data_IF_995458333231
#
_entry.id   IF_995458333231
#
_cell.length_a   1.000
_cell.length_b   1.000
_cell.length_c   1.000
_cell.angle_alpha   90.00
_cell.angle_beta   90.00
_cell.angle_gamma   90.00
#
_symmetry.space_group_name_H-M   'P 1'
#
loop_
_entity.id
_entity.type
_entity.pdbx_description
1 polymer ?
#
# COMPACT_ATOMS: atom_id res chain seq x y z
N UNK A 1 3.18 -20.92 -2.11
CA UNK A 1 3.02 -20.27 -1.96
C UNK A 1 2.74 -20.50 -0.58
N UNK A 2 3.54 -20.14 0.58
CA UNK A 2 2.89 -20.26 2.28
C UNK A 2 2.13 -19.65 2.88
N UNK A 3 1.30 -19.65 3.55
CA UNK A 3 0.09 -18.77 4.08
C UNK A 3 0.17 -18.93 5.65
N UNK A 4 -0.11 -17.82 6.30
CA UNK A 4 0.36 -17.90 7.45
C UNK A 4 -0.35 -16.57 8.20
N UNK A 5 -0.67 -16.00 9.76
CA UNK A 5 -1.31 -15.11 9.78
C UNK A 5 -0.46 -14.49 11.20
N UNK A 6 -0.18 -13.45 11.08
CA UNK A 6 0.59 -13.38 12.17
C UNK A 6 -0.25 -12.70 13.88
N UNK A 7 0.25 -12.33 14.69
CA UNK A 7 -0.29 -12.62 16.21
C UNK A 7 -1.47 -12.05 16.40
N UNK A 8 -2.13 -11.12 15.42
CA UNK A 8 -3.04 -10.02 15.13
C UNK A 8 -3.96 -10.51 14.11
N UNK A 9 -4.32 -11.85 13.91
CA UNK A 9 -4.75 -12.40 12.60
C UNK A 9 -4.92 -12.17 11.28
N UNK A 10 -3.84 -11.40 10.89
CA UNK A 10 -3.41 -10.54 9.58
C UNK A 10 -3.04 -11.69 8.53
N UNK A 11 -3.78 -12.16 7.46
CA UNK A 11 -3.59 -13.10 6.78
C UNK A 11 -2.43 -12.62 5.84
N UNK A 12 -1.17 -13.32 5.71
CA UNK A 12 0.37 -12.99 4.70
C UNK A 12 -0.06 -13.94 4.16
N UNK A 13 0.39 -14.01 2.72
CA UNK A 13 1.12 -15.06 1.65
C UNK A 13 2.73 -14.52 1.14
N UNK A 14 3.69 -15.51 1.61
CA UNK A 14 4.58 -15.60 1.27
C UNK A 14 4.83 -16.26 0.09
N UNK A 15 5.06 -15.49 -1.40
CA UNK A 15 4.81 -16.29 -2.62
C UNK A 15 6.63 -15.97 -3.26
N UNK A 16 6.63 -17.04 -4.19
CA UNK A 16 7.53 -17.40 -4.63
C UNK A 16 8.16 -16.08 -5.57
N UNK A 17 9.08 -15.03 -5.73
CA UNK A 17 8.96 -14.69 -6.87
C UNK A 17 9.34 -15.45 -8.68
N UNK A 18 9.99 -16.19 -8.35
CA UNK A 18 10.03 -17.12 -9.93
C UNK A 18 10.68 -16.06 -10.93
N UNK A 19 11.50 -15.28 -10.29
CA UNK A 19 12.31 -14.29 -11.40
C UNK A 19 11.37 -13.07 -12.11
N UNK A 20 10.18 -12.78 -11.82
CA UNK A 20 9.38 -11.70 -11.82
C UNK A 20 10.13 -10.10 -11.64
N UNK A 21 9.87 -8.90 -12.50
CA UNK A 21 10.96 -7.67 -11.89
C UNK A 21 10.42 -7.32 -10.82
N UNK A 22 11.46 -6.95 -9.94
CA UNK A 22 11.13 -6.23 -9.23
C UNK A 22 11.36 -4.22 -9.23
N UNK A 23 11.02 -3.90 -8.55
CA UNK A 23 11.71 -2.18 -8.26
C UNK A 23 12.70 -2.16 -8.02
N UNK A 24 13.42 -1.25 -8.94
CA UNK A 24 15.04 -0.73 -9.21
C UNK A 24 15.58 -0.27 -7.73
N UNK A 25 14.27 0.46 -7.17
CA UNK A 25 14.85 0.91 -5.77
C UNK A 25 14.80 0.30 -4.11
N UNK A 26 14.25 -1.10 -4.25
CA UNK A 26 14.52 -1.89 -3.31
C UNK A 26 15.68 -2.34 -3.00
N UNK A 27 16.08 -2.84 -2.14
CA UNK A 27 16.82 -3.02 -1.61
C UNK A 27 17.09 -3.96 -0.47
N UNK A 28 17.56 -5.14 -0.21
CA UNK A 28 17.80 -5.83 0.80
C UNK A 28 18.75 -5.27 2.39
N UNK A 29 17.90 -5.66 3.55
CA UNK A 29 17.52 -4.94 4.50
C UNK A 29 19.38 -5.53 4.68
N UNK A 30 19.88 -4.57 5.12
CA UNK A 30 21.22 -5.07 6.07
C UNK A 30 21.33 -4.73 7.44
N UNK A 31 20.50 -4.93 7.93
CA UNK A 31 20.32 -5.27 9.23
C UNK A 31 19.10 -6.41 9.76
N UNK A 32 18.81 -7.34 8.95
CA UNK A 32 18.13 -8.50 8.80
C UNK A 32 18.82 -9.61 9.10
N UNK A 33 18.68 -10.53 10.35
CA UNK A 33 20.12 -11.68 10.49
C UNK A 33 18.93 -12.79 9.29
N UNK A 34 18.19 -12.54 9.19
CA UNK A 34 17.66 -13.09 7.69
C UNK A 34 19.08 -13.65 6.36
N UNK A 35 19.23 -14.45 5.98
CA UNK A 35 20.37 -14.48 4.68
C UNK A 35 19.45 -13.94 3.61
N UNK A 36 20.32 -12.58 2.69
CA UNK A 36 19.81 -12.09 1.58
C UNK A 36 19.01 -12.86 0.67
N UNK A 37 19.31 -14.05 0.34
CA UNK A 37 18.68 -14.72 -0.59
C UNK A 37 17.28 -15.00 -0.34
N UNK A 38 16.81 -14.76 1.35
CA UNK A 38 15.17 -15.38 1.87
C UNK A 38 14.75 -13.98 2.28
N UNK A 39 15.43 -12.98 2.19
CA UNK A 39 14.89 -11.95 2.66
C UNK A 39 13.18 -11.85 1.95
N UNK A 40 11.99 -10.91 2.35
CA UNK A 40 11.30 -10.05 1.63
C UNK A 40 11.98 -9.81 0.81
N UNK A 41 11.47 -9.51 -0.63
CA UNK A 41 11.21 -8.01 -1.60
C UNK A 41 10.50 -7.02 -1.32
N UNK A 42 9.38 -7.27 -0.89
CA UNK A 42 8.49 -6.59 -0.84
C UNK A 42 7.33 -7.14 -1.09
N UNK A 43 6.15 -6.05 -1.08
CA UNK A 43 4.94 -6.45 -1.49
C UNK A 43 4.40 -7.32 -2.69
N UNK A 44 3.69 -8.13 -2.79
CA UNK A 44 3.58 -8.80 -4.02
C UNK A 44 2.11 -8.31 -4.44
N UNK A 45 1.45 -9.50 -4.80
CA UNK A 45 -0.05 -9.01 -5.30
C UNK A 45 -1.20 -8.90 -3.50
N UNK A 46 -1.82 -8.22 -3.93
CA UNK A 46 -2.78 -8.04 -2.52
C UNK A 46 -3.91 -8.59 -3.16
N UNK A 47 -4.86 -9.24 -2.27
CA UNK A 47 -6.08 -9.36 -2.21
C UNK A 47 -7.08 -8.29 -1.88
N UNK A 48 -8.02 -8.44 -2.81
CA UNK A 48 -9.20 -7.03 -2.76
C UNK A 48 -10.28 -8.41 -2.61
N UNK A 49 -11.26 -8.33 -1.02
CA UNK A 49 -12.01 -9.20 -1.05
C UNK A 49 -13.56 -7.97 -1.08
N UNK A 50 -14.28 -8.12 -2.44
CA UNK A 50 -15.18 -7.43 -2.68
C UNK A 50 -16.38 -8.04 -2.85
N UNK A 51 -17.71 -7.11 -2.73
CA UNK A 51 -19.14 -8.29 -2.26
C UNK A 51 -19.59 -8.19 -4.39
N UNK A 52 -18.60 -7.04 -5.28
CA UNK A 52 -18.87 -6.76 -6.29
C UNK A 52 -17.65 -6.79 -7.17
N UNK A 53 -16.83 -7.61 -7.73
CA UNK A 53 -15.97 -7.87 -8.65
C UNK A 53 -15.47 -7.11 -9.80
N UNK A 54 -16.86 -7.26 -10.66
CA UNK A 54 -16.87 -6.54 -12.11
C UNK A 54 -16.93 -5.00 -11.28
N UNK A 55 -17.41 -4.34 -10.74
CA UNK A 55 -17.45 -3.15 -10.07
C UNK A 55 -15.92 -2.59 -10.06
N UNK A 56 -14.75 -3.53 -9.04
CA UNK A 56 -14.32 -3.34 -8.44
C UNK A 56 -13.01 -3.38 -10.10
N UNK A 57 -13.16 -4.47 -10.94
CA UNK A 57 -12.31 -5.11 -11.94
C UNK A 57 -12.76 -3.04 -13.07
N UNK A 58 -13.75 -2.99 -12.84
CA UNK A 58 -14.34 -1.47 -13.77
C UNK A 58 -13.26 -0.71 -13.74
N UNK A 59 -12.94 -0.33 -12.20
CA UNK A 59 -12.80 0.86 -11.73
C UNK A 59 -11.29 0.82 -12.18
N UNK A 60 -10.65 -0.28 -11.45
CA UNK A 60 -9.55 -0.42 -11.98
C UNK A 60 -8.85 -0.52 -13.52
N UNK A 61 -9.55 -0.73 -14.20
CA UNK A 61 -8.64 -0.53 -15.67
C UNK A 61 -9.77 0.44 -16.37
N UNK A 62 -10.81 1.04 -15.80
CA UNK A 62 -11.11 1.99 -16.81
C UNK A 62 -11.22 3.38 -16.04
N UNK A 63 -10.37 3.76 -14.99
CA UNK A 63 -10.38 5.24 -14.12
C UNK A 63 -8.88 4.61 -13.70
N UNK A 64 -8.47 3.59 -13.13
CA UNK A 64 -6.58 3.76 -12.64
C UNK A 64 -6.05 3.13 -14.27
N UNK A 65 -6.61 2.64 -14.63
CA UNK A 65 -5.72 2.38 -16.20
C UNK A 65 -4.71 0.70 -15.69
N UNK A 66 -5.32 -0.36 -15.00
CA UNK A 66 -4.89 -1.59 -14.45
C UNK A 66 -5.46 -2.45 -15.83
N UNK A 67 -4.33 -3.23 -16.16
CA UNK A 67 -4.77 -4.37 -17.26
C UNK A 67 -4.86 -5.98 -16.99
N UNK A 68 -5.90 -6.49 -17.05
CA UNK A 68 -6.00 -7.93 -16.69
C UNK A 68 -4.66 -8.89 -17.24
N UNK A 69 -4.29 -9.43 -16.25
CA UNK A 69 -3.76 -10.94 -16.63
C UNK A 69 -4.18 -11.75 -16.88
N UNK A 70 -3.75 -12.97 -18.19
CA UNK A 70 -3.99 -13.90 -18.33
C UNK A 70 -4.03 -15.28 -17.39
N UNK A 71 -5.22 -14.90 -16.21
CA UNK A 71 -5.06 -16.00 -15.62
C UNK A 71 -6.48 -16.43 -15.62
N UNK A 72 -7.24 -18.29 -15.15
CA UNK A 72 -8.02 -18.70 -15.25
C UNK A 72 -8.85 -18.51 -14.04
N UNK A 73 -8.51 -18.43 -12.87
CA UNK A 73 -8.45 -18.40 -11.67
C UNK A 73 -9.51 -18.01 -11.31
N UNK A 74 -8.65 -16.47 -11.14
CA UNK A 74 -9.26 -15.32 -10.62
C UNK A 74 -8.88 -14.12 -11.62
N UNK A 75 -9.93 -12.87 -11.23
CA UNK A 75 -9.51 -11.90 -11.92
C UNK A 75 -8.24 -10.99 -11.21
N UNK A 76 -7.02 -10.74 -11.78
CA UNK A 76 -5.91 -10.30 -11.58
C UNK A 76 -5.86 -9.04 -12.73
N UNK A 77 -5.72 -8.37 -11.84
CA UNK A 77 -4.85 -6.43 -12.54
C UNK A 77 -3.72 -6.02 -12.64
N UNK A 78 -2.97 -5.49 -13.09
CA UNK A 78 -1.86 -4.97 -13.02
C UNK A 78 -1.19 -3.70 -13.82
N UNK A 79 -0.63 -2.44 -13.07
CA UNK A 79 -0.04 -1.69 -13.88
C UNK A 79 1.82 -2.32 -14.78
N UNK A 80 2.08 -3.24 -14.15
CA UNK A 80 3.11 -3.66 -14.00
C UNK A 80 3.60 -5.12 -14.10
N UNK A 81 3.16 -5.36 -15.70
CA UNK A 81 2.78 -6.54 -16.37
C UNK A 81 4.32 -7.53 -16.35
N UNK A 82 5.47 -7.07 -15.95
CA UNK A 82 7.13 -7.77 -16.05
C UNK A 82 6.92 -7.91 -14.07
N UNK A 83 6.18 -7.60 -13.13
CA UNK A 83 6.82 -7.83 -12.17
C UNK A 83 5.40 -8.03 -11.19
N UNK A 84 5.37 -8.61 -10.01
CA UNK A 84 4.17 -8.99 -9.15
C UNK A 84 3.35 -7.56 -8.27
N UNK A 85 4.36 -6.47 -7.92
CA UNK A 85 4.11 -5.72 -6.57
C UNK A 85 3.61 -5.03 -6.75
N UNK A 86 2.83 -4.90 -8.59
CA UNK A 86 1.54 -3.84 -8.67
C UNK A 86 0.18 -4.83 -8.66
N UNK A 87 0.03 -6.01 -8.42
CA UNK A 87 -0.98 -7.03 -8.76
C UNK A 87 -2.38 -6.83 -7.99
N UNK A 88 -3.20 -6.49 -8.23
CA UNK A 88 -4.40 -6.84 -7.58
C UNK A 88 -5.14 -8.33 -7.88
N UNK A 89 -5.62 -9.31 -6.79
CA UNK A 89 -6.15 -10.23 -6.96
C UNK A 89 -7.60 -9.72 -6.10
N UNK A 90 -8.67 -9.60 -7.46
CA UNK A 90 -9.93 -9.34 -6.99
C UNK A 90 -10.70 -10.40 -6.39
N UNK A 91 -10.95 -10.24 -5.37
CA UNK A 91 -12.11 -11.79 -5.32
C UNK A 91 -13.87 -11.13 -4.87
N UNK A 92 -14.42 -11.88 -5.03
CA UNK A 92 -15.63 -11.89 -5.03
C UNK A 92 -16.15 -12.94 -3.61
N UNK A 93 -16.92 -12.06 -2.63
CA UNK A 93 -16.96 -12.85 -1.72
C UNK A 93 -18.23 -12.27 -0.65
N UNK A 94 -19.28 -13.00 -1.14
CA UNK A 94 -20.69 -12.71 0.07
C UNK A 94 -20.80 -12.85 1.63
N UNK A 95 -21.50 -12.38 1.88
CA UNK A 95 -21.80 -12.87 3.48
C UNK A 95 -21.55 -11.29 4.38
N UNK A 96 -20.66 -11.32 5.54
CA UNK A 96 -20.37 -10.48 6.62
C UNK A 96 -19.33 -9.69 5.99
N UNK A 97 -19.70 -7.79 6.42
CA UNK A 97 -18.70 -7.01 6.18
C UNK A 97 -17.42 -7.12 6.71
N UNK A 98 -16.26 -7.23 6.82
CA UNK A 98 -14.94 -7.47 7.88
C UNK A 98 -15.32 -5.99 9.13
N UNK A 99 -15.02 -6.09 9.94
CA UNK A 99 -15.50 -4.88 10.84
C UNK A 99 -14.23 -4.33 11.38
N UNK A 100 -13.72 -3.08 11.47
CA UNK A 100 -12.10 -2.75 11.61
C UNK A 100 -11.98 -3.14 13.09
N UNK A 101 -10.98 -3.65 13.14
CA UNK A 101 -10.41 -3.78 14.74
C UNK A 101 -9.15 -4.40 14.60
N UNK A 102 -8.74 -5.32 15.88
CA UNK A 102 -7.30 -5.82 15.51
C UNK A 102 -7.00 -6.90 13.95
N UNK A 103 -6.12 -6.59 13.74
CA UNK A 103 -5.93 -7.34 12.03
C UNK A 103 -6.10 -6.93 11.02
N UNK A 104 -7.09 -5.95 11.06
CA UNK A 104 -7.77 -5.14 10.02
C UNK A 104 -6.81 -4.37 8.83
N UNK A 105 -7.27 -4.65 7.77
CA UNK A 105 -6.20 -3.63 6.48
C UNK A 105 -7.00 -2.33 6.62
N UNK A 106 -6.65 -1.06 7.19
CA UNK A 106 -7.29 0.11 6.95
C UNK A 106 -7.34 0.41 5.79
N UNK A 107 -6.50 0.60 4.86
CA UNK A 107 -6.55 1.04 3.70
C UNK A 107 -4.92 0.38 2.43
N UNK A 108 -5.06 0.38 1.28
CA UNK A 108 -3.75 0.06 0.05
C UNK A 108 -3.84 1.68 -0.32
N UNK A 109 -2.09 1.67 0.12
CA UNK A 109 -1.56 2.86 -1.13
C UNK A 109 -0.55 2.50 -2.04
N UNK A 110 -1.20 3.04 -3.41
CA UNK A 110 -0.70 2.85 -4.90
C UNK A 110 0.43 3.76 -4.75
N UNK A 111 1.36 3.36 -5.77
CA UNK A 111 2.55 4.17 -5.75
C UNK A 111 1.98 5.60 -6.83
N UNK A 112 1.94 6.68 -7.02
CA UNK A 112 1.93 7.85 -8.16
C UNK A 112 3.44 8.44 -7.69
N UNK A 113 4.53 7.98 -8.68
CA UNK A 113 6.22 8.34 -8.32
C UNK A 113 6.25 10.09 -8.25
N UNK A 114 5.22 10.85 -8.89
CA UNK A 114 5.44 12.45 -9.15
C UNK A 114 4.13 12.92 -8.89
N UNK A 115 4.19 14.10 -8.36
CA UNK A 115 3.42 14.96 -8.18
C UNK A 115 2.17 14.76 -9.10
N UNK A 116 2.56 15.19 -10.22
CA UNK A 116 1.89 15.10 -11.60
C UNK A 116 0.92 13.83 -11.71
N UNK A 117 1.97 12.73 -11.76
CA UNK A 117 0.48 11.74 -11.45
C UNK A 117 -0.09 11.62 -10.42
N UNK A 118 -0.03 11.66 -9.33
CA UNK A 118 -1.00 11.95 -8.52
C UNK A 118 -2.25 13.26 -8.71
N UNK A 119 -1.44 14.31 -9.14
CA UNK A 119 -2.57 14.84 -10.00
C UNK A 119 -3.21 14.26 -10.98
N UNK A 120 -3.11 13.84 -11.67
CA UNK A 120 -3.63 13.33 -12.75
C UNK A 120 -4.35 11.95 -12.23
N UNK A 121 -4.36 11.46 -11.35
CA UNK A 121 -5.34 10.35 -10.30
C UNK A 121 -6.33 11.52 -9.59
N UNK A 122 -5.92 12.40 -8.99
CA UNK A 122 -6.84 13.21 -7.92
C UNK A 122 -8.10 14.08 -9.21
N UNK A 123 -7.54 14.24 -10.61
CA UNK A 123 -8.50 14.79 -11.71
C UNK A 123 -9.72 13.55 -12.01
N UNK A 124 -8.66 12.13 -12.51
CA UNK A 124 -9.51 11.48 -12.76
C UNK A 124 -11.08 11.07 -11.56
N UNK A 125 -10.38 11.11 -10.54
CA UNK A 125 -10.88 10.79 -9.68
C UNK A 125 -12.38 11.52 -9.03
N UNK A 126 -11.98 13.19 -9.43
CA UNK A 126 -12.96 14.29 -9.36
C UNK A 126 -14.03 13.98 -10.26
N UNK A 127 -13.88 13.25 -11.28
CA UNK A 127 -15.15 12.87 -12.40
C UNK A 127 -16.28 11.17 -11.67
N UNK A 128 -15.39 10.71 -10.84
CA UNK A 128 -16.49 9.72 -9.86
C UNK A 128 -17.09 10.32 -9.34
N UNK A 129 -18.55 9.66 -8.45
CA UNK A 129 -19.65 9.85 -8.22
C UNK A 129 -19.39 10.04 -6.14
N UNK A 130 -18.34 9.49 -5.76
CA UNK A 130 -17.70 9.73 -4.62
C UNK A 130 -16.73 10.56 -4.56
N UNK A 131 -16.64 11.13 -3.22
CA UNK A 131 -15.86 11.96 -2.67
C UNK A 131 -14.62 11.66 -1.96
N UNK A 132 -13.32 12.31 -2.60
CA UNK A 132 -11.93 11.97 -2.38
C UNK A 132 -11.43 12.87 -1.13
N UNK A 133 -10.41 12.71 -0.44
CA UNK A 133 -10.35 13.55 0.37
C UNK A 133 -9.26 15.30 0.39
N UNK A 134 -9.19 14.98 -0.90
CA UNK A 134 -8.00 16.17 -1.40
C UNK A 134 -6.81 15.32 -1.83
N UNK A 135 -5.84 16.44 -2.14
CA UNK A 135 -4.28 15.98 -1.75
C UNK A 135 -3.66 16.48 -0.63
N UNK A 136 -3.35 15.51 -0.05
CA UNK A 136 -3.30 16.47 1.99
C UNK A 136 -1.23 15.43 2.01
N UNK A 137 -0.32 16.46 2.43
CA UNK A 137 0.89 16.85 3.07
C UNK A 137 0.81 15.50 4.25
N UNK A 138 1.63 14.67 4.00
CA UNK A 138 2.05 13.77 5.21
C UNK A 138 3.97 13.59 5.14
N UNK A 139 4.29 14.76 5.11
CA UNK A 139 5.90 14.79 5.66
C UNK A 139 6.29 14.28 4.67
N UNK A 140 6.61 12.96 4.61
CA UNK A 140 7.31 12.16 3.80
C UNK A 140 6.65 11.81 2.45
N UNK A 141 5.62 11.92 2.00
CA UNK A 141 5.06 11.80 0.85
C UNK A 141 3.59 12.95 0.53
N UNK A 142 3.00 12.79 -0.53
CA UNK A 142 1.56 13.84 -0.58
C UNK A 142 0.50 12.35 -0.72
N UNK A 143 -0.56 12.60 -0.87
CA UNK A 143 -1.43 11.19 -0.90
C UNK A 143 -2.75 12.26 -0.84
N UNK A 144 -3.57 11.26 -1.27
CA UNK A 144 -5.03 11.06 -1.92
C UNK A 144 -5.67 9.84 -1.53
N UNK A 145 -6.95 10.02 -0.90
CA UNK A 145 -7.75 8.98 0.09
C UNK A 145 -9.23 8.61 -0.98
N UNK A 146 -9.54 7.96 -1.91
CA UNK A 146 -10.64 7.45 -2.35
C UNK A 146 -11.23 6.24 -1.74
N UNK A 147 -12.37 6.06 -1.47
CA UNK A 147 -12.69 4.42 -1.44
C UNK A 147 -14.04 4.26 -2.32
N UNK A 148 -13.51 3.11 -2.73
CA UNK A 148 -14.61 2.02 -3.87
C UNK A 148 -14.88 0.90 -3.29
N UNK A 149 -16.08 0.98 -3.14
CA UNK A 149 -16.79 -1.12 -3.23
C UNK A 149 -16.04 -1.41 -1.96
N UNK A 150 -16.10 -0.52 -0.58
CA UNK A 150 -15.85 -0.23 0.86
C UNK A 150 -13.93 -0.45 1.01
N UNK A 151 -13.40 -0.86 -0.33
CA UNK A 151 -11.76 -0.85 0.14
C UNK A 151 -11.87 0.88 -0.30
N UNK A 152 -10.78 1.43 0.82
CA UNK A 152 -9.87 2.28 1.25
C UNK A 152 -8.43 2.17 0.43
N UNK A 153 -8.70 3.22 -0.87
CA UNK A 153 -6.96 3.18 -1.71
C UNK A 153 -6.68 4.61 -1.21
N UNK A 154 -5.33 4.51 -0.86
CA UNK A 154 -4.38 5.95 -1.28
C UNK A 154 -3.74 6.00 -2.07
N UNK A 155 -3.23 6.96 -3.06
CA UNK A 155 -2.24 7.29 -4.04
C UNK A 155 -1.29 8.42 -3.12
N UNK A 156 -0.12 7.92 -3.22
CA UNK A 156 1.00 8.63 -2.37
C UNK A 156 2.40 8.63 -3.70
N UNK A 157 2.88 9.53 -3.38
CA UNK A 157 4.39 10.02 -3.96
C UNK A 157 5.26 9.20 -3.73
N UNK A 158 6.56 9.05 -4.23
CA UNK A 158 7.44 7.97 -3.65
C UNK A 158 8.43 9.60 -2.80
N UNK A 159 8.79 10.41 -3.44
CA UNK A 159 8.99 11.77 -3.00
C UNK A 159 8.50 12.15 -1.81
N UNK A 160 8.95 13.07 -0.70
CA UNK A 160 10.50 13.10 -0.61
C UNK A 160 11.18 11.91 -0.35
N UNK A 161 10.20 10.81 0.54
CA UNK A 161 10.63 9.71 1.04
C UNK A 161 10.64 9.68 3.30
N UNK A 162 11.19 8.81 3.70
CA UNK A 162 12.12 8.69 4.92
C UNK A 162 13.60 9.20 5.34
N UNK A 163 14.04 9.13 4.13
CA UNK A 163 15.40 10.37 4.11
C UNK A 163 15.52 11.92 4.24
N UNK A 164 14.27 12.46 4.31
CA UNK A 164 14.29 14.02 4.38
C UNK A 164 14.94 14.29 5.19
N UNK A 165 14.79 13.95 6.70
CA UNK A 165 15.35 14.19 7.83
C UNK A 165 16.36 13.62 8.66
N UNK A 166 16.23 11.89 8.16
CA UNK A 166 16.92 11.26 8.80
C UNK A 166 17.72 10.08 8.07
N UNK A 167 19.19 9.90 8.03
CA UNK A 167 19.95 9.43 7.44
C UNK A 167 19.36 7.76 7.52
N UNK A 168 19.96 7.01 6.48
CA UNK A 168 19.86 5.39 6.58
C UNK A 168 19.72 4.66 7.75
N UNK A 169 21.02 5.18 8.29
CA UNK A 169 21.50 4.14 9.20
C UNK A 169 20.69 4.48 10.35
N UNK A 170 19.88 5.49 10.42
CA UNK A 170 19.34 5.99 11.50
C UNK A 170 17.67 5.87 11.62
N UNK A 171 17.29 5.37 10.52
CA UNK A 171 15.83 5.01 10.49
C UNK A 171 15.27 4.02 11.20
N UNK A 172 14.12 4.46 12.06
CA UNK A 172 13.49 3.93 13.08
C UNK A 172 14.28 3.73 14.64
N UNK A 173 15.17 4.15 14.64
CA UNK A 173 15.99 4.70 15.83
C UNK A 173 15.66 5.52 17.02
N UNK A 174 14.75 6.31 17.03
CA UNK A 174 14.14 7.56 17.70
C UNK A 174 13.01 7.59 16.92
N UNK A 175 11.98 8.24 17.99
CA UNK A 175 10.52 8.95 17.69
C UNK A 175 10.71 9.85 16.37
N UNK A 176 10.10 9.98 15.30
CA UNK A 176 10.30 11.17 14.43
C UNK A 176 8.89 11.79 14.53
N UNK A 177 8.68 12.77 14.45
CA UNK A 177 7.93 13.56 14.37
C UNK A 177 7.72 14.62 13.33
N UNK A 178 6.53 14.74 12.72
CA UNK A 178 6.60 16.22 11.85
C UNK A 178 6.85 17.79 12.82
N UNK A 179 6.99 18.36 11.66
CA UNK A 179 7.75 19.55 11.96
C UNK A 179 6.40 20.41 12.85
N UNK A 180 5.36 20.16 12.24
CA UNK A 180 4.08 21.02 13.27
C UNK A 180 3.68 20.44 14.44
N UNK A 181 4.09 19.09 14.85
CA UNK A 181 4.31 18.15 16.23
C UNK A 181 5.40 18.41 17.35
N UNK A 182 6.71 19.15 16.71
CA UNK A 182 7.66 18.75 17.80
C UNK A 182 7.76 19.95 18.62
N UNK A 183 6.94 20.86 19.01
CA UNK A 183 6.40 21.65 19.96
C UNK A 183 5.53 20.86 20.96
N UNK A 184 5.10 19.77 20.90
CA UNK A 184 4.59 18.53 21.47
C UNK A 184 4.91 17.43 21.75
N UNK A 185 6.34 17.50 21.66
CA UNK A 185 7.15 16.31 21.29
C UNK A 185 7.22 15.75 23.16
N UNK A 186 7.30 16.35 24.27
CA UNK A 186 7.77 15.63 25.67
C UNK A 186 6.42 15.04 26.26
N UNK A 187 5.14 15.75 25.77
CA UNK A 187 3.62 15.37 26.25
C UNK A 187 3.38 14.40 25.15
N UNK A 188 3.94 14.14 24.14
CA UNK A 188 3.79 12.95 22.97
C UNK A 188 4.49 11.82 23.83
N UNK A 189 5.89 12.12 23.78
CA UNK A 189 6.62 10.85 24.04
C UNK A 189 5.98 10.39 26.12
N UNK A 190 5.56 11.27 26.52
CA UNK A 190 4.87 10.76 27.80
C UNK A 190 3.72 9.86 27.99
N UNK A 191 2.87 9.84 26.93
CA UNK A 191 1.69 9.07 26.42
C UNK A 191 1.80 7.87 25.77
N UNK A 192 3.41 7.38 25.34
CA UNK A 192 3.73 6.09 24.13
C UNK A 192 4.20 5.49 25.80
N UNK A 193 3.92 3.92 25.38
CA UNK A 193 4.72 3.06 25.72
C UNK A 193 6.06 2.37 25.42
N UNK A 194 7.02 1.98 26.12
CA UNK A 194 8.65 1.63 25.29
C UNK A 194 7.71 0.45 24.37
N UNK A 195 8.53 0.58 22.90
CA UNK A 195 8.24 -0.98 22.47
C UNK A 195 9.16 -1.79 22.68
#
# INVERSE_FOLDING_TARGET
>A
MLFFKDEDDLEIILLVNDSFEVPHQWQHNAYSEIPQAYQILGIGPVELRVRNAARTVEFLENVLGYRKRDNKSFDVLTLAPQGLYSDFVVIEQQGQRERPGRGYIHHIAVNTPQMNDLDAIYKKLQQQPQSNSGIIDRYFFKSLYYRHNSIMYEFATEAPGFTIDTPVEQLGSQLNLPDFLEAEREQIESKLHEI
#
